data_IF_350878888252
#
_entry.id   IF_350878888252
#
_cell.length_a   1.000
_cell.length_b   1.000
_cell.length_c   1.000
_cell.angle_alpha   90.00
_cell.angle_beta   90.00
_cell.angle_gamma   90.00
#
_symmetry.space_group_name_H-M   'P 1'
#
loop_
_entity.id
_entity.type
_entity.pdbx_description
1 polymer ?
#
# COMPACT_ATOMS: atom_id res chain seq x y z
N UNK A 1 -14.43 -16.35 10.09
CA UNK A 1 -13.08 -16.05 10.53
C UNK A 1 -13.70 -14.86 11.33
N UNK A 2 -12.37 -14.45 12.28
CA UNK A 2 -12.84 -13.56 12.99
C UNK A 2 -12.21 -12.61 12.07
N UNK A 3 -12.70 -10.78 12.36
CA UNK A 3 -12.11 -9.83 11.41
C UNK A 3 -11.01 -9.29 12.11
N UNK A 4 -10.39 -9.64 12.97
CA UNK A 4 -9.17 -9.87 13.33
C UNK A 4 -7.98 -10.43 12.43
N UNK A 5 -8.54 -11.69 12.54
CA UNK A 5 -7.47 -12.90 11.90
C UNK A 5 -7.40 -12.27 10.13
N UNK A 6 -8.86 -11.92 9.52
CA UNK A 6 -8.61 -11.08 7.96
C UNK A 6 -7.49 -9.95 7.89
N UNK A 7 -7.70 -9.34 9.14
CA UNK A 7 -6.96 -8.01 8.68
C UNK A 7 -5.34 -8.49 9.32
N UNK A 8 -4.76 -9.72 9.53
CA UNK A 8 -3.82 -9.97 10.11
C UNK A 8 -3.21 -10.45 8.47
N UNK A 9 -4.00 -11.49 8.05
CA UNK A 9 -3.86 -12.25 7.04
C UNK A 9 -3.53 -11.19 5.90
N UNK A 10 -4.25 -10.06 5.55
CA UNK A 10 -4.37 -9.06 4.75
C UNK A 10 -2.94 -8.04 4.92
N UNK A 11 -2.63 -7.82 6.22
CA UNK A 11 -1.59 -6.92 6.25
C UNK A 11 -0.40 -8.70 5.62
N UNK A 12 -0.08 -9.82 6.50
CA UNK A 12 0.68 -10.37 5.79
C UNK A 12 1.24 -10.06 4.41
N UNK A 13 0.12 -10.29 3.81
CA UNK A 13 0.24 -10.28 2.12
C UNK A 13 0.61 -9.06 1.39
N UNK A 14 0.24 -8.09 2.15
CA UNK A 14 -0.13 -6.23 1.69
C UNK A 14 1.72 -6.47 2.05
N UNK A 15 2.56 -6.85 3.25
CA UNK A 15 3.43 -6.59 3.31
C UNK A 15 4.63 -7.71 2.72
N UNK A 16 4.07 -8.80 2.17
CA UNK A 16 5.19 -9.75 1.11
C UNK A 16 5.08 -8.91 -0.23
N UNK A 17 3.83 -8.33 -0.46
CA UNK A 17 3.63 -7.63 -1.63
C UNK A 17 4.77 -6.18 -1.82
N UNK A 18 4.49 -5.68 -0.61
CA UNK A 18 5.40 -4.23 -0.76
C UNK A 18 6.71 -4.64 -0.71
N UNK A 19 7.38 -5.80 0.24
CA UNK A 19 8.56 -6.16 0.31
C UNK A 19 9.80 -7.47 -0.55
N UNK A 20 8.77 -7.69 -1.96
CA UNK A 20 8.63 -8.30 -3.14
C UNK A 20 8.84 -9.74 -2.27
N UNK A 21 8.21 -10.37 -1.37
CA UNK A 21 8.65 -11.44 -0.83
C UNK A 21 8.17 -12.59 -1.98
N UNK A 22 8.70 -13.68 -1.98
CA UNK A 22 8.06 -14.76 -2.51
C UNK A 22 7.18 -15.37 -2.37
N UNK A 23 5.83 -15.66 -3.28
CA UNK A 23 4.33 -16.07 -3.00
C UNK A 23 4.78 -17.29 -2.40
N UNK A 24 5.58 -18.28 -1.91
CA UNK A 24 6.03 -19.52 -1.34
C UNK A 24 6.06 -19.12 -0.16
N UNK A 25 6.76 -18.19 0.56
CA UNK A 25 7.29 -17.60 1.90
C UNK A 25 6.04 -17.25 2.22
N UNK A 26 5.37 -16.71 2.20
CA UNK A 26 3.88 -15.66 1.90
C UNK A 26 2.78 -17.18 2.39
N UNK A 27 2.90 -17.89 1.70
CA UNK A 27 1.98 -19.36 1.43
C UNK A 27 2.76 -20.02 3.16
N UNK A 28 4.16 -20.41 3.41
CA UNK A 28 4.67 -21.26 4.00
C UNK A 28 4.29 -19.90 5.68
N UNK A 29 4.41 -18.87 6.00
CA UNK A 29 3.59 -18.35 6.79
C UNK A 29 2.30 -17.90 7.12
N UNK A 30 1.46 -18.62 6.03
CA UNK A 30 -0.08 -18.93 5.90
C UNK A 30 -0.34 -19.95 7.04
N UNK A 31 0.29 -20.65 6.25
CA UNK A 31 0.26 -22.70 7.03
C UNK A 31 0.71 -22.38 8.38
N UNK A 32 1.94 -21.68 8.52
CA UNK A 32 2.44 -21.54 9.94
C UNK A 32 1.19 -20.34 11.08
N UNK A 33 0.60 -19.86 10.40
CA UNK A 33 -0.61 -19.53 11.16
C UNK A 33 -1.90 -20.03 11.59
N UNK A 34 -2.01 -21.58 10.80
CA UNK A 34 -2.91 -22.22 10.67
C UNK A 34 -3.85 -22.15 9.86
N UNK A 35 -3.46 -21.68 8.17
CA UNK A 35 -4.47 -22.28 7.15
C UNK A 35 -3.83 -23.19 6.77
N UNK A 36 -4.99 -24.37 6.25
CA UNK A 36 -5.19 -25.18 5.59
C UNK A 36 -3.88 -25.01 4.48
N UNK A 37 -2.96 -25.96 4.27
CA UNK A 37 -2.36 -25.88 2.99
C UNK A 37 -3.29 -25.82 1.74
N UNK A 38 -4.18 -26.72 1.63
CA UNK A 38 -5.11 -26.64 0.33
C UNK A 38 -5.61 -25.58 0.02
N UNK A 39 -5.50 -24.27 0.99
CA UNK A 39 -6.26 -23.24 1.12
C UNK A 39 -5.53 -22.08 0.49
N UNK A 40 -4.09 -22.17 1.61
CA UNK A 40 -3.44 -21.29 1.51
C UNK A 40 -3.10 -20.49 0.05
N UNK A 41 -3.21 -21.22 -1.11
CA UNK A 41 -2.90 -20.49 -2.51
C UNK A 41 -3.49 -19.92 -2.92
N UNK A 42 -4.68 -20.31 -2.85
CA UNK A 42 -6.44 -20.20 -2.95
C UNK A 42 -6.66 -18.19 -2.26
N UNK A 43 -6.39 -18.16 -0.90
CA UNK A 43 -6.44 -16.87 -0.15
C UNK A 43 -5.25 -16.14 -0.19
N UNK A 44 -4.53 -16.75 -0.76
CA UNK A 44 -3.28 -15.50 -1.16
C UNK A 44 -3.73 -14.93 -2.55
N UNK A 45 -4.29 -15.79 -3.40
CA UNK A 45 -4.55 -14.74 -4.66
C UNK A 45 -5.78 -14.11 -4.92
N UNK A 46 -6.85 -14.59 -3.76
CA UNK A 46 -7.97 -13.76 -3.68
C UNK A 46 -7.21 -12.64 -2.69
N UNK A 47 -6.55 -12.47 -1.47
CA UNK A 47 -6.01 -10.90 -0.94
C UNK A 47 -5.10 -10.13 -2.29
N UNK A 48 -4.27 -10.79 -3.15
CA UNK A 48 -3.77 -10.55 -3.46
C UNK A 48 -4.64 -9.73 -5.09
N UNK A 49 -5.45 -10.22 -5.64
CA UNK A 49 -6.49 -9.73 -6.19
C UNK A 49 -7.40 -8.40 -5.86
N UNK A 50 -7.62 -8.26 -4.84
CA UNK A 50 -8.14 -7.51 -3.62
C UNK A 50 -7.50 -6.63 -3.41
N UNK A 51 -5.83 -6.73 -3.43
CA UNK A 51 -5.15 -5.47 -2.76
C UNK A 51 -4.97 -4.75 -4.59
N UNK A 52 -4.27 -5.25 -5.37
CA UNK A 52 -4.20 -4.82 -6.63
C UNK A 52 -5.48 -4.14 -7.79
N UNK A 53 -6.58 -4.58 -7.29
CA UNK A 53 -7.45 -3.76 -7.76
C UNK A 53 -7.85 -2.52 -6.96
N UNK A 54 -7.81 -2.44 -5.11
CA UNK A 54 -7.83 -1.68 -4.83
C UNK A 54 -6.76 -0.90 -4.82
N UNK A 55 -5.52 -1.15 -5.02
CA UNK A 55 -4.62 -0.43 -5.63
C UNK A 55 -4.84 0.33 -7.20
N UNK A 56 -5.28 -0.23 -8.04
CA UNK A 56 -5.68 -0.02 -9.67
C UNK A 56 -6.94 1.49 -9.61
N UNK A 57 -7.62 1.43 -8.78
CA UNK A 57 -8.78 1.89 -8.40
C UNK A 57 -8.34 3.29 -8.14
N UNK A 58 -7.85 3.41 -6.68
CA UNK A 58 -7.25 4.78 -6.02
C UNK A 58 -5.96 5.51 -7.18
N UNK A 59 -5.16 4.52 -8.00
CA UNK A 59 -4.49 5.42 -8.94
C UNK A 59 -5.33 5.63 -10.14
N UNK A 60 -5.93 5.14 -10.46
CA UNK A 60 -6.91 5.88 -11.30
C UNK A 60 -7.91 6.63 -11.21
N UNK A 61 -8.50 7.01 -9.77
CA UNK A 61 -9.11 7.98 -9.00
C UNK A 61 -10.28 8.24 -9.45
N UNK A 62 -10.90 6.88 -10.04
CA UNK A 62 -12.53 6.51 -10.18
C UNK A 62 -12.63 5.72 -9.04
N UNK A 63 -13.35 6.56 -7.88
CA UNK A 63 -13.64 5.84 -6.92
C UNK A 63 -14.47 4.98 -6.88
N UNK A 64 -15.46 4.69 -8.13
CA UNK A 64 -16.19 3.33 -8.25
C UNK A 64 -15.80 2.32 -8.00
N UNK A 65 -16.97 1.75 -6.55
CA UNK A 65 -16.47 0.41 -6.06
C UNK A 65 -16.92 -0.28 -7.22
N UNK A 66 -15.47 -2.06 -7.28
CA UNK A 66 -16.26 -3.01 -8.64
C UNK A 66 -17.29 -3.21 -9.18
N UNK A 67 -18.13 -3.39 -10.04
CA UNK A 67 -19.43 -3.47 -10.29
C UNK A 67 -20.11 -4.41 -9.51
N UNK A 68 -19.66 -5.53 -8.75
CA UNK A 68 -20.48 -6.64 -8.23
C UNK A 68 -19.99 -6.52 -6.54
N UNK A 69 -21.01 -6.81 -5.70
CA UNK A 69 -20.57 -7.11 -4.47
C UNK A 69 -20.18 -7.65 -4.08
N UNK A 70 -18.66 -7.84 -2.79
CA UNK A 70 -17.73 -8.37 -3.09
C UNK A 70 -17.51 -10.14 -2.70
N UNK A 71 -17.24 -10.68 -3.66
CA UNK A 71 -16.52 -11.83 -3.61
C UNK A 71 -16.27 -11.87 -2.54
N UNK A 72 -16.40 -12.74 -1.17
CA UNK A 72 -15.96 -12.94 -0.32
C UNK A 72 -15.20 -11.71 1.27
N UNK A 73 -15.35 -11.41 2.49
CA UNK A 73 -14.55 -10.57 3.02
C UNK A 73 -13.42 -10.51 3.28
N UNK A 74 -12.32 -11.43 2.34
CA UNK A 74 -10.97 -11.34 2.56
C UNK A 74 -10.61 -10.50 1.13
N UNK A 75 -11.14 -10.51 -0.21
CA UNK A 75 -11.03 -9.67 -1.37
C UNK A 75 -11.42 -8.57 -0.41
N UNK A 76 -12.49 -7.97 -0.09
CA UNK A 76 -12.90 -6.47 0.24
C UNK A 76 -11.77 -5.71 1.42
N UNK A 77 -11.34 -6.63 2.39
CA UNK A 77 -10.38 -6.34 3.05
C UNK A 77 -8.93 -5.94 2.35
N UNK A 78 -8.69 -6.81 1.56
CA UNK A 78 -7.58 -6.90 0.40
C UNK A 78 -7.63 -5.42 0.02
N UNK A 79 -8.37 -5.16 -1.05
CA UNK A 79 -9.16 -3.61 -1.32
C UNK A 79 -9.14 -2.60 -0.85
N UNK A 80 -9.63 -2.34 0.59
CA UNK A 80 -9.20 -1.45 1.44
C UNK A 80 -7.86 -0.85 1.70
N UNK A 81 -7.17 -2.13 1.85
CA UNK A 81 -5.51 -2.08 2.13
C UNK A 81 -4.84 -1.35 0.91
N UNK A 82 -5.10 -2.13 -0.60
CA UNK A 82 -4.62 -1.53 -1.53
C UNK A 82 -4.63 0.16 -1.54
N UNK A 83 -6.19 0.31 -1.64
CA UNK A 83 -6.31 1.63 -1.62
C UNK A 83 -5.25 2.56 -0.56
N UNK A 84 -5.67 2.52 0.65
CA UNK A 84 -5.01 3.01 1.69
C UNK A 84 -3.84 2.86 1.37
N UNK A 85 -2.53 1.85 0.79
CA UNK A 85 -1.42 1.86 0.51
C UNK A 85 -1.21 3.09 -0.36
N UNK A 86 -2.19 3.04 -1.48
CA UNK A 86 -1.85 4.05 -2.52
C UNK A 86 -1.98 5.13 -2.04
N UNK A 87 -3.00 5.80 -1.50
CA UNK A 87 -2.81 7.30 -0.97
C UNK A 87 -1.89 7.69 0.23
N UNK A 88 -1.32 6.72 1.25
CA UNK A 88 -0.79 6.64 1.92
C UNK A 88 0.65 7.47 1.43
N UNK A 89 0.80 6.60 -0.10
CA UNK A 89 2.26 6.74 -0.69
C UNK A 89 2.23 8.12 -0.92
N UNK A 90 0.72 8.46 -1.82
CA UNK A 90 0.74 9.84 -2.33
C UNK A 90 0.76 11.08 -1.80
N UNK A 91 0.15 10.91 -0.04
CA UNK A 91 0.92 11.76 0.96
C UNK A 91 1.84 11.85 1.18
N UNK A 92 2.81 10.40 1.29
CA UNK A 92 4.10 10.61 1.31
C UNK A 92 5.30 11.44 0.25
N UNK A 93 4.68 11.17 -0.69
CA UNK A 93 5.53 11.78 -1.78
C UNK A 93 4.79 13.55 -2.09
N UNK A 94 3.86 13.66 -1.84
CA UNK A 94 3.27 15.31 -1.73
C UNK A 94 4.10 15.88 -0.81
N UNK A 95 4.30 15.34 1.15
CA UNK A 95 4.63 15.97 1.84
C UNK A 95 6.69 16.20 1.28
N UNK A 96 7.03 14.99 0.76
CA UNK A 96 8.51 15.40 0.30
C UNK A 96 8.72 16.14 -0.75
N UNK A 97 7.80 16.57 -1.49
CA UNK A 97 7.43 17.34 -2.89
C UNK A 97 7.83 19.14 -1.74
N UNK A 98 7.24 19.26 -0.70
CA UNK A 98 6.76 20.47 -0.39
C UNK A 98 8.45 21.04 0.67
N UNK A 99 8.38 19.58 1.20
CA UNK A 99 9.81 19.82 1.75
C UNK A 99 10.93 20.19 0.76
N UNK A 100 11.52 19.10 0.00
CA UNK A 100 12.51 19.87 -1.16
C UNK A 100 12.15 21.17 -1.62
N UNK A 101 11.24 21.66 -2.04
CA UNK A 101 10.80 22.75 -2.12
C UNK A 101 10.90 23.82 -1.46
N UNK A 102 10.80 23.67 0.04
CA UNK A 102 11.53 24.83 1.14
C UNK A 102 12.82 24.82 1.17
N UNK A 103 13.24 23.44 1.24
CA UNK A 103 14.71 23.61 0.81
C UNK A 103 15.62 24.63 -0.36
N UNK A 104 14.81 24.37 -1.12
CA UNK A 104 15.30 24.57 -2.10
C UNK A 104 15.63 26.45 -2.40
N UNK A 105 14.30 26.55 -1.26
CA UNK A 105 14.14 28.45 -1.37
C UNK A 105 15.01 28.35 -0.31
N UNK A 106 15.09 27.95 0.56
CA UNK A 106 16.30 28.15 1.78
C UNK A 106 17.67 28.38 1.20
N UNK A 107 17.90 27.48 0.26
CA UNK A 107 19.49 28.03 -0.09
C UNK A 107 18.65 28.98 -1.22
N UNK A 108 18.74 29.30 -2.12
CA UNK A 108 18.37 30.16 -3.26
C UNK A 108 18.33 31.63 -2.21
N UNK A 109 17.75 31.49 -1.39
CA UNK A 109 17.80 33.06 -0.40
C UNK A 109 19.01 33.10 0.49
N UNK A 110 19.37 32.18 0.88
CA UNK A 110 20.50 32.31 1.34
C UNK A 110 21.86 32.64 0.65
N UNK A 111 22.08 32.14 -0.42
CA UNK A 111 22.90 32.63 -1.70
C UNK A 111 22.88 34.38 -2.18
N UNK A 112 21.00 34.44 -2.27
CA UNK A 112 20.87 36.24 -2.58
C UNK A 112 21.43 36.79 -1.51
N UNK A 113 21.11 36.47 -0.07
CA UNK A 113 21.60 37.33 1.14
C UNK A 113 23.54 37.05 1.15
N UNK A 114 23.81 36.18 0.88
CA UNK A 114 25.31 35.91 0.94
C UNK A 114 25.99 37.15 -0.04
N UNK A 115 25.40 36.93 -1.67
CA UNK A 115 26.21 38.02 -2.55
C UNK A 115 25.51 39.32 -2.42
N UNK A 116 24.53 39.60 -1.47
CA UNK A 116 23.74 40.86 -1.15
C UNK A 116 24.75 41.33 -0.04
N UNK A 117 25.57 40.62 1.16
CA UNK A 117 26.41 41.06 2.11
C UNK A 117 28.26 41.36 2.08
N UNK A 118 28.24 40.20 0.85
CA UNK A 118 29.75 39.64 0.34
C UNK A 118 29.93 40.92 -0.80
N UNK A 119 29.17 41.80 -0.91
CA UNK A 119 29.81 43.04 -1.95
C UNK A 119 29.39 44.40 -0.76
#
# INVERSE_FOLDING_TARGET
MSPEVITALVRLVANGRKFRVADAVVIEHLIEMGVPQAHAAELLAEIAQGLQHGSDVAVAGTGEPPPCPPASPLYLAGFTEGQRAVLADVQTRQSSRRTMLAIAVLIVLGVLIYVVVAR
#
